data_IF_071863821817
#
_entry.id   IF_071863821817
#
_cell.length_a   1.000
_cell.length_b   1.000
_cell.length_c   1.000
_cell.angle_alpha   90.00
_cell.angle_beta   90.00
_cell.angle_gamma   90.00
#
_symmetry.space_group_name_H-M   'P 1'
#
loop_
_entity.id
_entity.type
_entity.pdbx_description
1 polymer ?
#
# COMPACT_ATOMS: atom_id res chain seq x y z
N UNK A 1 2.07 -0.48 10.69
CA UNK A 1 2.16 1.38 10.62
C UNK A 1 1.58 1.57 11.62
N UNK A 2 2.76 2.04 12.99
CA UNK A 2 2.26 2.97 14.12
C UNK A 2 1.49 4.40 13.51
N UNK A 3 0.56 4.23 14.11
CA UNK A 3 -0.71 5.52 13.22
C UNK A 3 -0.05 7.41 14.57
N UNK A 4 0.08 7.89 13.74
CA UNK A 4 0.64 8.87 13.72
C UNK A 4 -0.40 9.90 14.52
N UNK A 5 -0.42 10.39 15.59
CA UNK A 5 -1.24 10.99 16.44
C UNK A 5 -2.00 12.32 15.57
N UNK A 6 -0.76 13.19 14.95
CA UNK A 6 -1.18 14.35 14.08
C UNK A 6 -0.93 14.03 12.95
N UNK A 7 -1.39 14.90 11.67
CA UNK A 7 -0.82 15.06 10.40
C UNK A 7 -1.13 16.38 9.98
N UNK A 8 -0.04 17.50 9.92
CA UNK A 8 0.36 18.60 9.24
C UNK A 8 0.23 18.39 7.72
N UNK A 9 -0.86 19.31 7.07
CA UNK A 9 -0.17 19.38 5.30
C UNK A 9 0.02 20.64 5.09
N UNK A 10 0.90 20.55 4.33
CA UNK A 10 1.33 22.18 3.86
C UNK A 10 1.06 22.29 2.25
N UNK A 11 0.54 22.87 1.54
CA UNK A 11 -0.13 23.30 0.57
C UNK A 11 1.57 24.19 0.26
N UNK A 12 1.46 23.73 -1.68
CA UNK A 12 2.65 24.20 -2.08
C UNK A 12 2.97 24.34 -3.04
N UNK A 13 1.53 24.55 -4.04
CA UNK A 13 1.23 24.51 -5.24
C UNK A 13 0.53 25.32 -6.11
N UNK A 14 0.02 26.59 -5.17
CA UNK A 14 -1.02 27.39 -4.92
C UNK A 14 -0.78 28.89 -6.21
N UNK A 15 -1.64 29.67 -6.60
CA UNK A 15 -1.23 30.37 -7.13
C UNK A 15 -1.57 32.01 -6.40
N UNK A 16 -2.10 31.30 -5.15
CA UNK A 16 -1.71 32.29 -3.97
C UNK A 16 -0.58 32.52 -3.12
N UNK A 17 0.24 31.88 -2.72
CA UNK A 17 1.52 32.00 -2.34
C UNK A 17 2.88 31.20 -3.50
N UNK A 18 4.21 31.70 -3.06
CA UNK A 18 5.01 31.15 -3.74
C UNK A 18 5.42 29.57 -3.42
N UNK A 19 5.41 28.56 -3.92
CA UNK A 19 5.64 27.30 -3.44
C UNK A 19 6.89 26.91 -2.77
N UNK A 20 7.84 28.11 -2.57
CA UNK A 20 8.81 28.05 -1.52
C UNK A 20 8.42 28.63 -0.23
N UNK A 21 7.59 29.16 -0.44
CA UNK A 21 6.98 29.83 1.06
C UNK A 21 6.75 28.18 2.08
N UNK A 22 5.84 27.69 1.39
CA UNK A 22 5.22 26.62 1.57
C UNK A 22 5.60 25.26 2.23
N UNK A 23 7.05 25.04 1.04
CA UNK A 23 8.35 23.99 1.37
C UNK A 23 9.01 25.08 2.39
N UNK A 24 9.35 26.20 2.99
CA UNK A 24 10.07 26.82 3.61
C UNK A 24 8.98 26.25 5.23
N UNK A 25 7.87 26.71 5.37
CA UNK A 25 6.74 26.17 6.36
C UNK A 25 7.07 24.90 6.51
N UNK A 26 7.12 23.90 5.81
CA UNK A 26 7.35 22.07 6.17
C UNK A 26 8.03 22.11 7.20
N UNK A 27 9.70 22.79 6.36
CA UNK A 27 11.04 22.57 6.47
C UNK A 27 10.86 23.10 8.38
N UNK A 28 10.32 24.28 8.27
CA UNK A 28 10.45 24.75 9.79
C UNK A 28 9.57 23.78 10.72
N UNK A 29 8.13 23.51 10.35
CA UNK A 29 7.50 23.08 11.17
C UNK A 29 8.32 20.74 11.92
N UNK A 30 8.85 20.62 10.80
CA UNK A 30 10.10 19.74 10.82
C UNK A 30 11.29 20.20 11.92
N UNK A 31 11.61 20.89 11.98
CA UNK A 31 12.53 21.22 13.12
C UNK A 31 11.75 21.60 14.17
N UNK A 32 10.59 22.24 14.24
CA UNK A 32 9.87 22.67 15.95
C UNK A 32 9.35 21.58 16.29
N UNK A 33 8.98 20.29 15.66
CA UNK A 33 8.05 19.23 16.11
C UNK A 33 9.44 18.25 16.75
N UNK A 34 10.63 18.84 17.08
CA UNK A 34 11.62 18.10 17.77
C UNK A 34 11.59 16.42 17.60
N UNK A 35 11.55 15.68 19.03
CA UNK A 35 11.59 14.18 18.96
C UNK A 35 10.19 13.75 18.76
N UNK A 36 9.25 14.32 18.59
CA UNK A 36 7.79 14.36 17.92
C UNK A 36 7.53 13.75 16.74
N UNK A 37 8.61 13.66 16.02
CA UNK A 37 9.06 12.90 14.71
C UNK A 37 8.92 11.73 14.56
N UNK A 38 9.87 11.23 15.80
CA UNK A 38 10.62 10.10 15.57
C UNK A 38 9.08 9.00 15.67
N UNK A 39 9.78 7.81 14.73
CA UNK A 39 8.34 6.58 14.99
C UNK A 39 7.99 6.09 15.79
N UNK A 40 8.41 5.82 17.01
CA UNK A 40 8.47 4.97 18.15
C UNK A 40 7.69 6.43 19.37
N UNK A 41 7.84 7.76 18.90
CA UNK A 41 7.08 8.41 19.58
C UNK A 41 5.39 8.49 19.60
N UNK A 42 4.70 8.44 20.95
CA UNK A 42 3.35 7.89 21.08
C UNK A 42 2.74 9.22 20.29
N UNK A 43 3.33 10.24 21.18
CA UNK A 43 2.70 11.50 20.24
C UNK A 43 2.99 11.75 18.74
N UNK A 44 3.47 11.40 17.89
CA UNK A 44 4.33 11.34 16.74
C UNK A 44 3.21 12.05 15.92
N UNK A 45 3.80 13.45 15.30
CA UNK A 45 3.61 14.27 14.57
C UNK A 45 4.22 13.93 13.22
N UNK A 46 3.01 13.65 11.77
CA UNK A 46 3.47 13.48 10.63
C UNK A 46 3.62 15.14 9.73
N UNK A 47 4.61 15.20 9.04
CA UNK A 47 4.27 16.53 8.02
C UNK A 47 4.44 16.16 6.53
N UNK A 48 3.08 17.18 5.45
CA UNK A 48 3.68 16.47 4.66
C UNK A 48 3.48 17.60 3.64
N UNK A 49 3.98 18.05 2.59
CA UNK A 49 3.76 18.96 1.97
C UNK A 49 2.28 18.27 0.84
N UNK A 50 1.70 19.31 0.15
CA UNK A 50 0.61 18.55 -0.72
C UNK A 50 0.86 19.81 -2.14
N UNK A 51 -0.27 19.46 -3.06
CA UNK A 51 -0.15 20.64 -4.42
C UNK A 51 -1.89 21.58 -3.49
N UNK A 52 -1.71 22.51 -4.37
CA UNK A 52 -2.77 23.62 -4.01
C UNK A 52 -4.23 22.60 -3.84
N UNK A 53 -4.56 22.84 -2.54
CA UNK A 53 -6.30 22.61 -1.86
C UNK A 53 -6.92 23.33 -2.03
N UNK A 54 -7.28 24.31 -3.01
CA UNK A 54 -8.15 24.15 -3.85
C UNK A 54 -9.15 25.93 -2.89
N UNK A 55 -7.68 26.33 -2.26
CA UNK A 55 -7.76 27.27 -1.38
C UNK A 55 -7.63 29.22 -2.14
N UNK A 56 -7.89 29.56 -3.54
CA UNK A 56 -7.28 30.22 -4.33
C UNK A 56 -6.75 31.64 -4.05
N UNK A 57 -7.18 32.21 -2.79
CA UNK A 57 -6.54 33.24 -1.97
C UNK A 57 -6.22 33.24 -1.10
N UNK A 58 -6.19 31.79 -0.32
CA UNK A 58 -5.62 31.81 1.28
C UNK A 58 -4.01 31.23 1.41
N UNK A 59 -3.60 31.36 0.51
CA UNK A 59 -2.17 30.03 0.97
C UNK A 59 -1.18 31.18 1.89
N UNK A 60 -0.26 30.56 2.37
CA UNK A 60 -0.47 29.08 2.52
C UNK A 60 -1.44 28.19 3.15
N UNK A 61 -1.91 27.40 2.63
CA UNK A 61 -2.49 26.53 3.64
C UNK A 61 -2.07 25.47 4.64
N UNK A 62 -2.90 25.55 5.73
CA UNK A 62 -2.18 24.37 6.57
C UNK A 62 -3.39 23.28 6.94
N UNK A 63 -3.64 22.21 6.86
CA UNK A 63 -4.52 21.31 7.23
C UNK A 63 -4.07 20.53 8.54
N UNK A 64 -4.37 20.18 9.68
CA UNK A 64 -4.48 19.49 10.50
C UNK A 64 -4.97 18.25 10.34
N UNK A 65 -4.93 16.79 10.52
CA UNK A 65 -5.78 15.68 10.63
C UNK A 65 -5.41 15.00 11.76
N UNK A 66 -6.44 14.58 12.41
CA UNK A 66 -7.63 13.92 11.94
C UNK A 66 -8.33 15.19 12.89
N UNK A 67 -7.96 16.46 13.13
CA UNK A 67 -8.63 17.25 14.18
C UNK A 67 -9.47 17.94 12.97
N UNK A 68 -9.23 17.99 11.28
CA UNK A 68 -10.07 18.46 10.32
C UNK A 68 -10.32 20.12 10.35
N UNK A 69 -8.91 21.14 11.13
CA UNK A 69 -8.87 22.33 11.01
C UNK A 69 -7.98 22.81 9.78
N UNK A 70 -8.38 23.92 9.33
CA UNK A 70 -7.62 24.58 8.54
C UNK A 70 -7.37 25.64 8.71
N UNK A 71 -6.20 26.04 8.43
CA UNK A 71 -5.25 27.54 8.58
C UNK A 71 -4.98 28.17 7.05
N UNK A 72 -5.54 29.29 7.15
CA UNK A 72 -5.08 30.39 5.62
C UNK A 72 -3.91 31.47 6.11
N UNK A 73 -3.35 32.19 5.24
CA UNK A 73 -2.20 32.70 5.08
C UNK A 73 -1.28 32.42 6.30
N UNK A 74 -0.57 31.03 6.21
CA UNK A 74 -0.15 30.66 7.53
C UNK A 74 1.68 31.38 7.32
N UNK A 75 1.89 31.76 7.96
CA UNK A 75 3.73 32.65 8.01
C UNK A 75 4.13 31.65 9.28
N UNK A 76 5.48 31.93 9.43
CA UNK A 76 6.35 31.66 10.52
C UNK A 76 5.80 31.42 11.74
N UNK A 77 5.72 32.74 11.87
CA UNK A 77 4.60 32.97 13.28
C UNK A 77 3.44 32.42 13.46
N UNK A 78 2.17 32.18 12.89
CA UNK A 78 1.33 31.30 12.95
C UNK A 78 1.84 29.74 13.12
N UNK A 79 2.71 29.59 11.85
CA UNK A 79 2.91 28.42 12.15
C UNK A 79 3.39 27.85 13.51
N UNK A 80 4.60 28.27 14.16
CA UNK A 80 4.64 28.59 15.60
C UNK A 80 4.04 27.78 16.24
N UNK A 81 2.69 29.01 16.08
CA UNK A 81 1.36 29.01 17.05
C UNK A 81 0.91 27.45 16.61
N UNK A 82 0.28 27.17 15.33
CA UNK A 82 -0.30 25.86 14.95
C UNK A 82 0.55 24.98 15.78
N UNK A 83 2.42 25.07 15.85
CA UNK A 83 2.94 23.71 16.64
C UNK A 83 2.58 23.75 17.92
N UNK A 84 2.65 25.03 18.49
CA UNK A 84 2.94 24.71 19.90
C UNK A 84 1.49 24.86 20.59
N UNK A 85 0.22 25.35 20.34
CA UNK A 85 -0.48 25.39 20.71
C UNK A 85 -1.69 24.05 20.58
N UNK A 86 -1.71 23.65 18.74
CA UNK A 86 -2.62 22.80 18.26
C UNK A 86 -1.98 21.76 18.46
N UNK A 87 -0.82 21.62 17.30
CA UNK A 87 -0.01 20.23 17.71
C UNK A 87 0.32 19.27 18.46
N UNK A 88 0.91 20.24 19.76
CA UNK A 88 1.43 19.66 21.03
C UNK A 88 0.58 20.12 22.38
N UNK A 89 -0.24 21.48 22.06
CA UNK A 89 -0.89 21.15 23.00
C UNK A 89 -2.18 20.85 23.34
N UNK A 90 -2.83 20.85 21.83
CA UNK A 90 -3.98 20.26 21.37
C UNK A 90 -5.04 21.47 21.23
N UNK A 91 -4.93 22.24 21.57
CA UNK A 91 -5.44 23.14 21.68
C UNK A 91 -5.75 23.91 19.97
N UNK A 92 -6.93 24.41 18.84
CA UNK A 92 -6.63 24.92 18.01
C UNK A 92 -6.59 26.25 18.02
N UNK A 93 -5.49 26.88 16.97
CA UNK A 93 -5.25 28.67 16.87
C UNK A 93 -6.49 28.99 16.96
N UNK A 94 -7.48 29.34 17.59
CA UNK A 94 -8.97 29.76 16.98
C UNK A 94 -9.30 30.47 16.55
N UNK A 95 -8.83 32.08 16.58
CA UNK A 95 -8.38 33.35 15.67
C UNK A 95 -7.95 33.26 13.82
N UNK A 96 -7.01 31.82 14.05
CA UNK A 96 -6.79 31.55 12.52
C UNK A 96 -7.35 30.60 11.35
N UNK A 97 -8.46 29.46 12.24
CA UNK A 97 -9.19 29.26 11.98
C UNK A 97 -10.38 29.21 10.82
N UNK A 98 -9.85 29.28 9.16
CA UNK A 98 -11.11 29.60 8.79
C UNK A 98 -12.10 28.67 8.06
N UNK A 99 -11.90 27.36 8.09
CA UNK A 99 -12.74 26.03 7.91
C UNK A 99 -12.38 24.85 9.32
N UNK A 100 -13.51 24.27 9.49
CA UNK A 100 -13.56 22.95 10.17
C UNK A 100 -14.55 22.11 9.03
N UNK A 101 -13.79 21.19 9.44
CA UNK A 101 -14.70 19.80 8.84
C UNK A 101 -15.95 19.02 9.79
N UNK A 102 -15.28 19.24 11.42
CA UNK A 102 -16.18 18.74 11.81
C UNK A 102 -17.10 19.82 12.62
N UNK A 103 -18.07 19.92 13.37
CA UNK A 103 -18.72 20.92 14.52
C UNK A 103 -17.24 21.01 15.92
N UNK A 104 -17.47 22.13 16.45
CA UNK A 104 -16.28 22.15 17.94
C UNK A 104 -16.72 21.31 18.29
N UNK A 105 -18.06 20.96 18.78
CA UNK A 105 -17.95 19.92 20.06
C UNK A 105 -18.05 18.41 19.39
N UNK A 106 -17.77 17.83 18.20
CA UNK A 106 -17.67 16.69 17.68
C UNK A 106 -16.41 16.25 17.34
N UNK A 107 -16.15 14.75 17.84
CA UNK A 107 -15.19 14.50 17.92
C UNK A 107 -14.94 13.45 16.00
N UNK A 108 -14.07 13.38 15.39
CA UNK A 108 -14.00 13.01 14.33
C UNK A 108 -14.03 11.51 14.25
N UNK A 109 -15.28 11.05 13.19
CA UNK A 109 -15.75 9.56 13.11
C UNK A 109 -14.25 8.55 12.96
N UNK A 110 -13.33 9.08 12.82
CA UNK A 110 -12.44 8.08 12.82
C UNK A 110 -10.59 9.43 13.11
N UNK A 111 -11.08 8.84 14.52
CA UNK A 111 -9.84 9.91 15.44
C UNK A 111 -8.89 8.61 16.11
N UNK A 112 -8.09 8.28 15.55
CA UNK A 112 -7.29 7.24 16.11
C UNK A 112 -6.72 7.06 17.62
N UNK A 113 -6.97 6.64 18.20
CA UNK A 113 -7.14 6.53 19.44
C UNK A 113 -5.87 6.16 20.53
N UNK A 114 -5.12 7.18 19.60
CA UNK A 114 -3.01 7.83 20.21
C UNK A 114 -3.84 8.93 21.28
N UNK A 115 -4.78 9.48 21.24
CA UNK A 115 -4.88 10.72 22.00
C UNK A 115 -5.36 10.39 23.40
N UNK A 116 -4.11 10.29 24.32
CA UNK A 116 -4.25 10.52 25.70
C UNK A 116 -4.90 9.02 26.22
N UNK A 117 -4.45 8.02 26.62
CA UNK A 117 -4.52 7.59 27.79
C UNK A 117 -3.45 7.25 28.53
N UNK A 118 -2.35 7.98 28.92
CA UNK A 118 -1.22 7.54 29.99
C UNK A 118 -1.09 8.38 30.84
N UNK A 119 -1.55 8.53 32.25
CA UNK A 119 -2.13 9.27 33.21
C UNK A 119 -1.32 10.31 33.75
N UNK A 120 -1.37 11.13 34.82
CA UNK A 120 -1.11 11.91 35.54
C UNK A 120 0.20 11.76 36.23
N UNK A 121 1.46 12.27 36.07
CA UNK A 121 2.43 12.82 36.91
C UNK A 121 3.03 13.22 37.14
N UNK A 122 4.30 13.99 37.89
CA UNK A 122 4.40 15.23 37.71
C UNK A 122 5.50 16.12 37.04
N UNK A 123 5.22 17.45 37.57
CA UNK A 123 6.35 18.06 37.31
C UNK A 123 7.77 17.95 37.45
N UNK A 124 8.37 17.95 36.60
CA UNK A 124 9.77 18.47 37.25
C UNK A 124 10.26 20.01 36.44
N UNK A 125 10.71 21.14 37.01
CA UNK A 125 10.88 22.31 36.56
C UNK A 125 12.27 22.32 36.10
N UNK A 126 12.72 22.99 35.06
CA UNK A 126 13.67 23.45 34.61
C UNK A 126 13.64 24.47 33.84
N UNK A 127 13.87 25.52 33.96
CA UNK A 127 14.19 26.68 32.95
C UNK A 127 15.15 27.83 33.38
N UNK A 128 15.84 28.51 32.52
CA UNK A 128 16.75 27.49 31.42
C UNK A 128 18.26 28.63 31.53
N UNK A 129 19.67 27.90 31.50
CA UNK A 129 20.45 28.89 31.47
C UNK A 129 21.04 29.03 30.09
N UNK A 130 21.09 30.43 29.27
CA UNK A 130 21.80 30.98 28.59
C UNK A 130 23.09 30.68 27.83
N UNK A 131 23.69 30.28 27.21
CA UNK A 131 25.01 30.35 26.73
C UNK A 131 25.11 30.19 25.05
N UNK A 132 24.46 31.26 24.29
CA UNK A 132 25.04 32.11 23.03
C UNK A 132 26.43 31.77 22.87
N UNK A 133 26.87 30.57 22.71
CA UNK A 133 28.47 30.48 21.88
C UNK A 133 28.39 30.60 20.23
N UNK A 134 28.78 31.55 19.51
CA UNK A 134 29.05 31.83 18.55
C UNK A 134 30.12 30.43 18.03
N UNK A 135 29.89 29.46 16.98
CA UNK A 135 30.78 28.82 16.48
C UNK A 135 30.76 28.77 14.95
N UNK A 136 31.43 29.10 14.36
CA UNK A 136 31.87 29.09 13.22
C UNK A 136 31.52 27.73 12.51
N UNK A 137 31.23 28.10 11.23
CA UNK A 137 31.07 26.70 10.04
C UNK A 137 31.98 25.61 10.42
N UNK A 138 32.29 24.90 11.36
CA UNK A 138 33.43 23.73 11.13
C UNK A 138 33.19 22.64 10.18
N UNK A 139 34.05 22.72 8.71
CA UNK A 139 33.76 21.47 8.28
C UNK A 139 33.43 20.29 8.64
N UNK A 140 32.20 19.78 8.76
CA UNK A 140 31.92 18.66 9.24
C UNK A 140 32.03 17.73 8.22
N UNK A 141 32.88 17.31 7.02
CA UNK A 141 32.89 16.03 6.75
C UNK A 141 33.23 14.95 7.92
N UNK A 142 31.92 14.56 8.74
CA UNK A 142 31.62 13.56 9.09
C UNK A 142 32.17 11.83 8.48
N UNK A 143 32.98 12.02 8.76
CA UNK A 143 33.68 10.37 7.89
C UNK A 143 32.60 9.59 8.71
N UNK A 144 31.78 8.78 7.46
CA UNK A 144 30.80 7.89 8.23
C UNK A 144 31.73 6.22 8.70
N UNK A 145 31.26 6.26 9.92
CA UNK A 145 32.13 5.06 10.58
C UNK A 145 31.83 3.47 9.19
N UNK A 146 32.10 2.38 9.63
CA UNK A 146 32.22 1.16 9.09
C UNK A 146 30.72 1.14 9.54
N UNK A 147 30.52 0.83 10.32
CA UNK A 147 29.18 0.32 10.73
C UNK A 147 27.80 1.49 10.01
N UNK A 148 28.32 2.69 9.84
CA UNK A 148 27.03 3.45 9.30
C UNK A 148 27.14 3.04 8.24
N UNK A 149 28.12 2.77 7.25
CA UNK A 149 28.45 2.14 5.74
C UNK A 149 27.75 0.72 6.02
N UNK A 150 28.49 0.19 6.60
CA UNK A 150 27.41 -1.41 6.55
C UNK A 150 25.58 -1.64 6.64
N UNK A 151 25.52 -0.50 7.48
CA UNK A 151 23.97 -0.39 7.82
C UNK A 151 23.27 0.18 6.72
N UNK A 152 23.79 1.05 5.95
CA UNK A 152 23.37 1.76 4.48
C UNK A 152 23.25 0.64 3.50
N UNK A 153 24.70 -0.16 3.39
CA UNK A 153 24.42 -0.95 2.53
C UNK A 153 23.61 -2.36 3.11
N UNK A 154 23.09 -2.68 3.91
CA UNK A 154 22.39 -3.26 4.65
C UNK A 154 20.67 -2.62 3.85
N UNK A 155 20.37 -1.31 4.41
CA UNK A 155 19.28 -1.22 4.02
C UNK A 155 18.96 -0.95 2.34
N UNK A 156 20.27 -0.42 1.40
CA UNK A 156 20.12 -0.46 0.24
C UNK A 156 19.83 -1.86 -0.60
N UNK A 157 20.27 -2.78 0.24
CA UNK A 157 20.17 -4.24 -0.38
C UNK A 157 18.95 -4.40 -0.27
N UNK A 158 18.21 -3.77 1.10
CA UNK A 158 16.77 -4.41 1.32
C UNK A 158 15.69 -3.63 0.69
N UNK A 159 16.12 -2.27 -0.50
CA UNK A 159 15.40 -1.57 -1.14
C UNK A 159 15.31 -1.54 -2.53
N UNK A 160 16.26 -2.73 -2.80
CA UNK A 160 16.01 -3.21 -4.09
C UNK A 160 14.96 -3.69 -5.36
N UNK A 161 14.08 -2.74 -5.77
CA UNK A 161 13.21 -3.17 -6.76
C UNK A 161 13.38 -3.89 -7.45
N UNK A 162 12.56 -4.96 -6.89
CA UNK A 162 12.61 -6.20 -7.94
C UNK A 162 11.09 -6.52 -8.26
N UNK A 163 10.60 -7.08 -9.45
CA UNK A 163 9.42 -8.35 -9.76
C UNK A 163 8.96 -9.09 -8.50
N UNK A 164 8.10 -9.50 -7.99
CA UNK A 164 7.55 -10.31 -7.15
C UNK A 164 7.16 -11.59 -7.97
N UNK A 165 7.26 -12.68 -7.04
CA UNK A 165 6.30 -13.83 -7.32
C UNK A 165 5.57 -14.10 -5.63
N UNK A 166 4.47 -13.49 -5.96
CA UNK A 166 3.31 -13.61 -5.23
C UNK A 166 2.10 -15.18 -4.98
N UNK A 167 1.85 -15.52 -3.86
CA UNK A 167 1.00 -17.33 -4.12
C UNK A 167 0.46 -16.63 -3.08
N UNK A 168 -1.39 -17.12 -3.97
CA UNK A 168 -2.21 -17.05 -2.67
C UNK A 168 -3.04 -18.24 -2.71
N UNK A 169 -2.88 -18.64 -1.62
CA UNK A 169 -3.18 -19.98 -1.51
C UNK A 169 -4.11 -20.54 -0.37
N UNK A 170 -4.54 -21.41 0.50
CA UNK A 170 -5.39 -22.07 1.26
C UNK A 170 -6.65 -22.38 0.97
N UNK A 171 -7.73 -22.72 1.76
CA UNK A 171 -8.97 -23.40 1.65
C UNK A 171 -9.54 -22.48 1.87
N UNK A 172 -9.78 -21.15 2.28
CA UNK A 172 -10.68 -20.05 2.38
C UNK A 172 -10.97 -19.22 1.21
N UNK A 173 -12.00 -18.83 1.20
CA UNK A 173 -12.53 -17.50 0.35
C UNK A 173 -11.38 -16.52 0.12
N UNK A 174 -10.90 -16.07 -0.78
CA UNK A 174 -10.03 -14.71 -0.98
C UNK A 174 -9.11 -14.65 -2.03
N UNK A 175 -9.00 -15.71 -2.87
CA UNK A 175 -7.17 -15.99 -3.31
C UNK A 175 -7.35 -15.39 -4.29
N UNK A 176 -8.33 -15.42 -5.40
CA UNK A 176 -8.98 -14.28 -6.67
C UNK A 176 -9.28 -13.49 -6.38
N UNK A 177 -10.03 -12.94 -5.43
CA UNK A 177 -9.85 -11.99 -4.75
C UNK A 177 -9.15 -10.55 -4.59
N UNK A 178 -8.38 -11.36 -4.20
CA UNK A 178 -7.02 -10.55 -3.58
C UNK A 178 -6.30 -10.14 -4.80
N UNK A 179 -5.80 -11.62 -5.55
CA UNK A 179 -5.06 -10.95 -6.80
C UNK A 179 -6.06 -10.13 -7.95
N UNK A 180 -7.02 -10.04 -7.86
CA UNK A 180 -7.97 -9.05 -8.56
C UNK A 180 -7.76 -7.72 -7.86
N UNK A 181 -7.31 -7.80 -6.85
CA UNK A 181 -7.22 -6.48 -6.27
C UNK A 181 -6.12 -5.98 -6.26
N UNK A 182 -5.17 -6.56 -6.37
CA UNK A 182 -3.83 -5.90 -7.25
C UNK A 182 -3.79 -5.79 -8.21
N UNK A 183 -4.88 -6.14 -9.31
CA UNK A 183 -5.41 -5.92 -10.50
C UNK A 183 -5.50 -4.32 -10.74
N UNK A 184 -6.63 -4.45 -9.95
CA UNK A 184 -6.90 -2.90 -9.42
C UNK A 184 -6.30 -1.68 -9.49
N UNK A 185 -5.30 -2.41 -8.27
CA UNK A 185 -4.64 -1.46 -7.61
C UNK A 185 -3.03 -1.19 -8.56
N UNK A 186 -2.51 -1.67 -9.37
CA UNK A 186 -1.95 -1.70 -10.52
C UNK A 186 -2.26 -0.94 -12.10
N UNK A 187 -3.78 -1.38 -12.32
CA UNK A 187 -4.19 -0.83 -12.81
C UNK A 187 -4.49 0.97 -13.01
N UNK A 188 -4.58 1.20 -11.61
CA UNK A 188 -5.05 2.22 -11.24
C UNK A 188 -3.65 3.38 -11.04
N UNK A 189 -2.67 2.75 -11.37
CA UNK A 189 -1.47 3.01 -11.45
C UNK A 189 -0.90 3.18 -13.15
N UNK A 190 -1.53 3.01 -13.83
CA UNK A 190 -1.05 3.24 -15.48
C UNK A 190 -0.29 1.88 -15.97
N UNK A 191 -0.28 1.04 -14.93
CA UNK A 191 0.53 -0.39 -14.80
C UNK A 191 -0.16 -1.15 -15.90
N UNK A 192 0.50 -2.05 -17.04
CA UNK A 192 -0.19 -3.06 -17.86
C UNK A 192 -0.55 -4.80 -17.27
N UNK A 193 -1.79 -4.78 -16.77
CA UNK A 193 -2.14 -6.29 -16.25
C UNK A 193 -2.70 -7.32 -17.34
N UNK A 194 -2.33 -8.44 -17.01
CA UNK A 194 -2.89 -9.33 -17.88
C UNK A 194 -3.45 -10.58 -16.87
N UNK A 195 -4.26 -11.14 -17.34
CA UNK A 195 -5.20 -11.95 -16.15
C UNK A 195 -5.10 -13.34 -17.11
N UNK A 196 -5.00 -14.79 -16.61
CA UNK A 196 -5.37 -16.41 -17.05
C UNK A 196 -5.66 -17.05 -16.22
N UNK A 197 -7.27 -17.48 -16.53
CA UNK A 197 -7.87 -18.28 -15.46
C UNK A 197 -7.43 -19.49 -16.08
N UNK A 198 -7.24 -20.83 -15.21
CA UNK A 198 -7.13 -22.04 -15.76
C UNK A 198 -7.68 -23.07 -15.57
N UNK A 199 -8.88 -22.70 -14.84
CA UNK A 199 -9.93 -23.12 -14.73
C UNK A 199 -11.09 -22.96 -15.23
N UNK A 200 -11.65 -22.11 -15.88
CA UNK A 200 -12.77 -21.00 -16.35
C UNK A 200 -12.53 -21.56 -17.67
N UNK A 201 -13.38 -21.58 -18.74
CA UNK A 201 -13.76 -21.63 -20.02
C UNK A 201 -14.12 -20.22 -20.33
N UNK A 202 -13.01 -19.51 -21.75
CA UNK A 202 -12.77 -18.99 -22.47
C UNK A 202 -14.16 -18.01 -22.36
N UNK A 203 -15.59 -18.62 -22.82
CA UNK A 203 -16.59 -17.54 -22.84
C UNK A 203 -17.45 -17.16 -21.26
N UNK A 204 -16.56 -18.34 -20.41
CA UNK A 204 -16.90 -17.30 -19.10
C UNK A 204 -17.10 -15.74 -18.89
N UNK A 205 -18.64 -15.50 -18.67
CA UNK A 205 -18.49 -14.06 -18.26
C UNK A 205 -18.80 -13.73 -16.65
N UNK A 206 -17.85 -13.34 -15.72
CA UNK A 206 -18.07 -13.42 -14.45
C UNK A 206 -17.75 -11.66 -14.19
N UNK A 207 -18.43 -11.40 -13.16
CA UNK A 207 -18.25 -9.88 -12.47
C UNK A 207 -17.00 -9.29 -13.16
N UNK A 208 -15.84 -10.18 -12.53
CA UNK A 208 -14.55 -9.75 -12.46
C UNK A 208 -13.82 -9.70 -14.22
N UNK A 209 -14.45 -10.49 -15.20
CA UNK A 209 -14.23 -10.17 -16.81
C UNK A 209 -14.85 -9.11 -16.89
N UNK A 210 -16.64 -8.94 -16.95
CA UNK A 210 -17.13 -7.85 -17.22
C UNK A 210 -16.22 -6.45 -16.88
N UNK A 211 -15.63 -6.41 -15.47
CA UNK A 211 -14.92 -5.02 -15.07
C UNK A 211 -13.61 -4.75 -15.83
N UNK A 212 -13.39 -6.50 -16.45
CA UNK A 212 -11.35 -5.91 -17.21
C UNK A 212 -11.84 -5.42 -18.31
N UNK A 213 -12.87 -5.74 -19.00
CA UNK A 213 -13.61 -5.67 -20.44
C UNK A 213 -13.49 -3.92 -20.56
N UNK A 214 -14.04 -3.67 -19.37
CA UNK A 214 -14.40 -1.90 -19.30
C UNK A 214 -13.16 -0.87 -18.72
N UNK A 215 -12.20 -2.13 -18.30
CA UNK A 215 -10.64 -1.94 -17.97
C UNK A 215 -9.84 -1.11 -18.94
N UNK A 216 -10.30 -1.92 -20.11
CA UNK A 216 -9.24 -2.43 -20.91
C UNK A 216 -7.93 -3.51 -20.79
N UNK A 217 -8.45 -4.10 -19.45
CA UNK A 217 -7.73 -5.44 -19.24
C UNK A 217 -7.48 -6.69 -20.03
N UNK A 218 -6.76 -7.66 -20.67
CA UNK A 218 -6.27 -8.57 -21.63
C UNK A 218 -7.42 -9.76 -20.17
N UNK A 219 -7.96 -10.19 -20.42
CA UNK A 219 -8.40 -11.60 -19.59
C UNK A 219 -9.13 -12.45 -20.47
N UNK A 220 -8.01 -13.68 -20.04
CA UNK A 220 -8.50 -15.17 -20.55
C UNK A 220 -8.63 -16.14 -19.99
N UNK A 221 -9.83 -16.98 -20.13
CA UNK A 221 -10.25 -18.50 -19.46
C UNK A 221 -9.33 -19.22 -20.63
N UNK A 222 -8.65 -20.06 -20.07
CA UNK A 222 -7.70 -21.41 -20.96
C UNK A 222 -8.21 -22.66 -20.03
N UNK A 223 -9.37 -23.19 -19.09
CA UNK A 223 -9.92 -24.14 -19.31
C UNK A 223 -11.07 -24.36 -19.49
N UNK A 224 -11.41 -25.95 -19.29
CA UNK A 224 -12.87 -26.06 -19.92
C UNK A 224 -14.07 -26.12 -18.23
N UNK A 225 -13.89 -25.29 -17.42
CA UNK A 225 -15.08 -25.02 -16.81
C UNK A 225 -14.36 -26.11 -15.15
N UNK A 226 -15.04 -25.84 -14.36
CA UNK A 226 -14.97 -27.05 -13.08
C UNK A 226 -14.85 -28.24 -13.58
N UNK A 227 -13.32 -28.56 -13.19
CA UNK A 227 -12.80 -30.06 -13.67
C UNK A 227 -13.71 -31.64 -13.34
N UNK A 228 -14.35 -31.28 -12.14
CA UNK A 228 -15.24 -32.21 -11.63
C UNK A 228 -16.49 -32.66 -12.10
N UNK A 229 -16.52 -31.36 -13.61
CA UNK A 229 -18.07 -31.76 -14.56
C UNK A 229 -17.10 -32.25 -15.54
N UNK A 230 -15.93 -32.55 -15.77
CA UNK A 230 -15.63 -32.50 -17.22
C UNK A 230 -15.65 -34.05 -17.67
N UNK A 231 -16.21 -34.93 -18.51
CA UNK A 231 -16.12 -36.25 -19.43
C UNK A 231 -15.17 -36.15 -20.10
N UNK A 232 -13.88 -35.79 -19.67
CA UNK A 232 -12.39 -36.10 -20.48
C UNK A 232 -11.41 -35.65 -20.17
N UNK A 233 -10.82 -36.18 -19.36
CA UNK A 233 -9.25 -35.77 -18.34
C UNK A 233 -8.43 -35.18 -19.42
N UNK A 234 -7.91 -36.01 -20.06
CA UNK A 234 -7.16 -35.73 -21.35
C UNK A 234 -7.60 -34.33 -21.82
N UNK A 235 -8.64 -33.98 -22.75
CA UNK A 235 -8.83 -32.63 -22.88
C UNK A 235 -8.50 -31.71 -22.17
N UNK A 236 -9.09 -31.72 -20.44
CA UNK A 236 -9.13 -30.98 -19.63
C UNK A 236 -7.58 -30.63 -19.50
N UNK A 237 -6.16 -31.79 -19.49
CA UNK A 237 -5.28 -31.54 -18.76
C UNK A 237 -4.76 -31.21 -20.36
N UNK A 238 -5.10 -31.42 -21.20
CA UNK A 238 -4.25 -30.67 -22.68
C UNK A 238 -4.30 -28.90 -22.58
N UNK A 239 -5.92 -28.29 -22.27
CA UNK A 239 -6.25 -27.17 -22.66
C UNK A 239 -5.53 -26.47 -21.34
N UNK A 240 -5.12 -26.96 -20.36
CA UNK A 240 -4.73 -26.55 -19.07
C UNK A 240 -3.05 -26.20 -19.47
N UNK A 241 -2.45 -27.18 -20.10
CA UNK A 241 -1.03 -27.29 -20.54
C UNK A 241 -0.81 -26.09 -21.86
N UNK A 242 -1.85 -25.78 -22.69
CA UNK A 242 -2.20 -25.25 -23.71
C UNK A 242 -1.84 -23.35 -22.83
N UNK A 243 -2.52 -23.28 -21.68
CA UNK A 243 -3.05 -22.21 -21.14
C UNK A 243 -1.53 -21.76 -20.42
N UNK A 244 -0.77 -23.11 -20.02
CA UNK A 244 0.76 -22.69 -19.29
C UNK A 244 1.49 -22.41 -20.57
N UNK A 245 2.00 -22.82 -21.94
CA UNK A 245 2.37 -22.14 -23.00
C UNK A 245 1.48 -20.58 -22.85
N UNK A 246 0.82 -20.16 -23.53
CA UNK A 246 -0.34 -19.06 -23.38
C UNK A 246 0.83 -18.19 -22.50
N UNK A 247 0.72 -19.00 -21.21
CA UNK A 247 1.41 -17.98 -19.97
C UNK A 247 2.27 -17.52 -20.09
N UNK A 248 3.60 -18.76 -20.69
CA UNK A 248 4.86 -18.52 -21.02
C UNK A 248 5.32 -17.56 -21.89
N UNK A 249 4.57 -17.65 -23.19
CA UNK A 249 4.38 -16.66 -24.24
C UNK A 249 4.42 -15.11 -23.51
N UNK A 250 3.41 -14.60 -22.74
CA UNK A 250 2.95 -13.36 -22.42
C UNK A 250 4.03 -12.68 -21.77
N UNK A 251 4.69 -13.42 -20.88
CA UNK A 251 5.70 -13.40 -19.32
C UNK A 251 6.81 -13.43 -20.45
N UNK A 252 7.35 -13.68 -21.64
CA UNK A 252 8.66 -13.39 -22.23
C UNK A 252 8.58 -12.65 -23.06
N UNK A 253 6.99 -12.55 -23.53
CA UNK A 253 7.14 -10.43 -24.43
C UNK A 253 7.33 -9.88 -23.31
N UNK A 254 7.21 -9.69 -22.01
CA UNK A 254 7.29 -8.48 -21.33
C UNK A 254 6.98 -7.45 -21.34
N UNK A 255 5.37 -7.22 -22.05
CA UNK A 255 4.15 -6.17 -22.32
C UNK A 255 3.93 -5.72 -21.25
N UNK A 256 3.59 -6.56 -20.64
CA UNK A 256 2.94 -6.48 -19.02
C UNK A 256 3.64 -6.44 -17.61
N UNK A 257 3.46 -5.57 -17.15
CA UNK A 257 3.59 -5.39 -15.10
C UNK A 257 3.34 -6.19 -14.45
N UNK A 258 1.97 -7.01 -14.80
CA UNK A 258 1.77 -8.02 -13.68
C UNK A 258 0.53 -9.04 -14.92
N UNK A 259 1.35 -10.25 -14.36
CA UNK A 259 0.83 -10.84 -14.57
C UNK A 259 0.21 -11.68 -13.70
N UNK A 260 -1.13 -12.35 -14.27
CA UNK A 260 -1.93 -12.96 -12.70
C UNK A 260 -2.40 -14.61 -13.20
N UNK A 261 -2.03 -15.70 -12.86
CA UNK A 261 -2.36 -16.96 -13.07
C UNK A 261 -2.88 -17.30 -12.25
N UNK A 262 -4.71 -17.10 -12.51
CA UNK A 262 -5.27 -17.88 -11.90
C UNK A 262 -6.12 -18.97 -11.78
N UNK A 263 -6.05 -19.57 -10.25
CA UNK A 263 -6.28 -21.52 -10.69
C UNK A 263 -5.23 -22.04 -10.62
N UNK A 264 -3.88 -21.88 -10.61
CA UNK A 264 -2.55 -22.17 -11.71
C UNK A 264 -2.30 -23.67 -10.78
N UNK A 265 -2.98 -23.46 -9.43
CA UNK A 265 -1.71 -24.28 -8.41
C UNK A 265 -2.65 -25.50 -8.86
N UNK A 266 -3.93 -25.89 -9.21
CA UNK A 266 -4.83 -27.01 -9.67
C UNK A 266 -4.08 -27.63 -10.76
N UNK A 267 -3.68 -27.17 -11.57
CA UNK A 267 -2.70 -28.01 -13.08
C UNK A 267 -1.67 -28.60 -12.12
N UNK A 268 -0.72 -28.16 -11.04
CA UNK A 268 0.55 -28.96 -10.40
C UNK A 268 -0.12 -29.81 -9.31
N UNK A 269 -1.18 -29.88 -8.81
CA UNK A 269 -1.59 -30.67 -7.53
C UNK A 269 -2.57 -31.87 -8.86
N UNK A 270 -2.83 -31.11 -9.74
CA UNK A 270 -3.69 -32.31 -10.64
C UNK A 270 -2.13 -33.39 -11.29
N UNK A 271 -1.17 -33.09 -10.92
CA UNK A 271 0.29 -33.63 -11.60
C UNK A 271 0.13 -33.46 -13.11
N UNK A 272 -0.16 -32.76 -13.60
CA UNK A 272 -0.60 -32.66 -15.09
C UNK A 272 0.86 -31.78 -15.62
N UNK A 273 1.60 -30.98 -14.70
CA UNK A 273 2.87 -30.57 -14.66
C UNK A 273 3.91 -30.61 -13.01
N UNK A 274 4.99 -30.39 -13.38
CA UNK A 274 5.76 -30.66 -12.40
C UNK A 274 6.29 -29.17 -11.49
N UNK A 275 5.97 -29.15 -10.17
CA UNK A 275 6.45 -28.00 -9.36
C UNK A 275 7.63 -27.36 -9.49
N UNK A 276 8.52 -28.20 -9.58
CA UNK A 276 9.85 -27.73 -10.34
C UNK A 276 10.13 -27.17 -11.54
N UNK A 277 9.31 -27.82 -12.28
CA UNK A 277 9.19 -27.43 -13.62
C UNK A 277 9.34 -25.86 -13.84
N UNK A 278 8.01 -25.39 -13.33
CA UNK A 278 7.27 -24.16 -13.40
C UNK A 278 8.14 -23.50 -12.81
N UNK A 279 8.46 -23.45 -11.49
CA UNK A 279 9.99 -22.96 -11.01
C UNK A 279 10.91 -22.74 -11.56
N UNK A 280 11.46 -23.65 -11.51
CA UNK A 280 12.93 -23.50 -13.08
C UNK A 280 12.92 -22.82 -13.83
N UNK A 281 11.54 -23.00 -14.67
CA UNK A 281 10.59 -21.84 -15.78
C UNK A 281 10.99 -20.43 -15.33
N UNK A 282 10.00 -19.99 -14.56
CA UNK A 282 10.26 -19.25 -13.83
C UNK A 282 11.32 -18.14 -13.53
N UNK A 283 11.96 -18.61 -12.53
CA UNK A 283 13.46 -18.05 -12.47
C UNK A 283 14.18 -18.18 -13.34
N UNK A 284 14.29 -18.87 -14.40
CA UNK A 284 14.81 -18.40 -15.87
C UNK A 284 14.45 -17.63 -16.51
N UNK A 285 13.57 -17.82 -16.95
CA UNK A 285 12.50 -16.66 -17.61
C UNK A 285 11.80 -15.02 -17.95
N UNK A 286 11.36 -15.17 -16.15
CA UNK A 286 10.96 -14.12 -15.90
C UNK A 286 11.31 -12.69 -15.72
N UNK A 287 10.82 -11.61 -16.44
CA UNK A 287 11.26 -10.78 -16.19
C UNK A 287 11.56 -9.97 -14.98
N UNK A 288 13.08 -9.58 -14.42
CA UNK A 288 13.67 -8.91 -13.88
C UNK A 288 12.19 -8.06 -12.65
N UNK A 289 11.11 -7.35 -13.49
CA UNK A 289 10.80 -6.11 -12.68
C UNK A 289 9.15 -6.87 -12.76
N UNK A 290 8.72 -7.84 -13.80
CA UNK A 290 6.83 -7.84 -13.81
C UNK A 290 6.94 -8.86 -12.68
N UNK A 291 5.71 -8.34 -12.11
CA UNK A 291 5.13 -9.34 -10.98
C UNK A 291 4.22 -10.42 -12.08
N UNK A 292 4.46 -11.48 -10.81
CA UNK A 292 3.83 -12.73 -11.25
C UNK A 292 2.59 -13.14 -10.06
N UNK A 293 1.44 -13.68 -10.11
CA UNK A 293 0.76 -13.33 -8.83
C UNK A 293 -0.09 -15.00 -9.41
N UNK A 294 -0.07 -15.49 -8.54
CA UNK A 294 -0.88 -17.62 -8.47
C UNK A 294 -1.53 -17.73 -7.35
N UNK A 295 -2.41 -17.77 -8.15
CA UNK A 295 -3.63 -18.67 -6.62
C UNK A 295 -4.22 -19.84 -7.20
N UNK A 296 -4.88 -20.34 -6.05
CA UNK A 296 -5.58 -21.47 -6.07
C UNK A 296 -5.01 -22.69 -4.75
N UNK A 297 -5.89 -23.59 -5.26
CA UNK A 297 -5.80 -24.78 -3.33
C UNK A 297 -3.89 -24.91 -3.58
N UNK A 298 -3.74 -25.38 -2.57
CA UNK A 298 -2.68 -26.62 -2.30
C UNK A 298 -1.69 -26.34 -3.21
N UNK A 299 -1.17 -24.98 -3.06
CA UNK A 299 0.46 -24.39 -3.61
C UNK A 299 1.30 -25.41 -3.09
N UNK A 300 2.10 -26.11 -4.02
CA UNK A 300 2.91 -26.90 -4.14
C UNK A 300 4.53 -26.82 -2.79
N UNK A 301 5.04 -27.24 -2.29
CA UNK A 301 6.28 -27.00 -1.29
C UNK A 301 7.30 -25.71 -2.28
N UNK A 302 7.50 -26.49 -3.29
CA UNK A 302 8.51 -26.33 -4.42
C UNK A 302 8.55 -24.48 -4.66
N UNK A 303 7.05 -24.10 -4.95
CA UNK A 303 6.60 -23.09 -5.24
C UNK A 303 6.40 -22.17 -4.24
N UNK A 304 5.85 -22.29 -2.93
CA UNK A 304 5.85 -21.53 -1.49
C UNK A 304 7.45 -21.36 -1.40
N UNK A 305 7.66 -22.39 -1.57
CA UNK A 305 9.29 -21.90 -0.73
C UNK A 305 10.44 -20.90 -2.15
N UNK A 306 9.63 -21.31 -3.66
CA UNK A 306 10.37 -20.02 -4.39
C UNK A 306 9.75 -18.69 -4.32
N UNK A 307 8.32 -18.40 -3.75
CA UNK A 307 7.15 -17.54 -3.88
C UNK A 307 8.22 -15.94 -3.13
N UNK A 308 8.09 -14.56 -3.41
CA UNK A 308 8.43 -14.25 -3.00
C UNK A 308 7.82 -13.45 -1.49
N UNK A 309 6.08 -13.28 -2.00
CA UNK A 309 5.35 -13.28 -1.09
C UNK A 309 3.95 -14.50 -0.82
N UNK A 310 3.70 -15.55 0.11
CA UNK A 310 3.01 -16.46 0.21
C UNK A 310 1.75 -16.16 1.46
N UNK A 311 0.61 -16.11 1.00
CA UNK A 311 -0.64 -16.05 1.42
C UNK A 311 -1.63 -17.10 1.90
N UNK A 312 -1.60 -17.78 3.32
CA UNK A 312 -2.49 -18.91 3.14
C UNK A 312 -3.97 -18.28 3.49
N UNK A 313 -4.96 -18.78 3.24
CA UNK A 313 -6.22 -18.21 3.18
C UNK A 313 -7.18 -19.08 3.75
N UNK A 314 -6.92 -19.03 5.36
CA UNK A 314 -7.39 -20.25 5.76
C UNK A 314 -9.09 -20.14 6.18
N UNK A 315 -10.03 -20.91 6.06
CA UNK A 315 -11.71 -21.05 6.54
C UNK A 315 -11.59 -20.96 7.61
N UNK A 316 -11.99 -20.00 8.57
CA UNK A 316 -12.44 -20.31 9.43
C UNK A 316 -13.88 -20.07 9.87
N UNK A 317 -14.50 -19.16 8.76
CA UNK A 317 -16.18 -19.42 8.93
C UNK A 317 -16.52 -19.17 7.31
N UNK A 318 -17.74 -20.02 6.80
CA UNK A 318 -18.26 -19.58 5.28
C UNK A 318 -19.76 -19.94 5.34
N UNK A 319 -20.10 -18.84 4.58
CA UNK A 319 -21.49 -18.73 4.69
C UNK A 319 -21.99 -20.04 4.05
N UNK A 320 -21.90 -20.95 3.61
CA UNK A 320 -22.53 -21.59 2.45
C UNK A 320 -22.34 -23.44 3.79
N UNK A 321 -21.33 -23.36 4.20
CA UNK A 321 -20.86 -24.28 5.24
C UNK A 321 -21.66 -24.17 6.64
N UNK A 322 -21.39 -23.19 7.15
CA UNK A 322 -22.42 -22.78 8.66
C UNK A 322 -23.80 -22.40 8.59
N UNK A 323 -24.37 -21.97 7.47
CA UNK A 323 -25.77 -21.23 7.46
C UNK A 323 -26.08 -21.80 6.15
N UNK A 324 -25.84 -22.38 5.48
CA UNK A 324 -26.54 -22.99 3.83
C UNK A 324 -26.62 -22.08 2.95
N UNK A 325 -25.92 -20.98 3.22
CA UNK A 325 -26.54 -19.58 1.88
C UNK A 325 -26.00 -20.09 1.09
N UNK A 326 -26.37 -20.03 -0.38
CA UNK A 326 -25.97 -20.58 -1.49
C UNK A 326 -24.93 -18.90 -2.29
N UNK A 327 -24.79 -19.25 -3.24
CA UNK A 327 -23.35 -18.32 -3.90
C UNK A 327 -24.54 -17.00 -4.27
N UNK A 328 -23.86 -15.79 -3.74
CA UNK A 328 -24.49 -14.45 -4.49
C UNK A 328 -24.03 -13.84 -5.59
N UNK A 329 -24.58 -13.13 -6.92
CA UNK A 329 -24.20 -11.98 -7.42
C UNK A 329 -23.28 -11.48 -7.04
N UNK A 330 -22.11 -10.66 -7.13
CA UNK A 330 -21.21 -9.97 -6.68
C UNK A 330 -20.53 -10.10 -5.26
N UNK A 331 -20.81 -11.44 -4.77
CA UNK A 331 -19.82 -11.91 -3.78
C UNK A 331 -19.27 -13.27 -3.74
N UNK A 332 -20.00 -14.15 -4.83
CA UNK A 332 -19.22 -15.58 -5.53
C UNK A 332 -18.89 -15.37 -6.59
N UNK A 333 -20.18 -14.86 -7.72
CA UNK A 333 -19.43 -14.17 -8.63
C UNK A 333 -20.09 -13.27 -9.95
#
# INVERSE_FOLDING_TARGET
MRAYGRHLLICTGGSCAAPEQGEALAARALELFGDRRKLRNPERIKCSTVDCLGVCSGGPIAVVYPDGIWYHHVDEALLGRIVCEHLIGGQPVADAIFHRLYPANQEPAYAPKVRGDIGTSPQADASPSADSAELEPSDTRLESTAEKQARRAAVRKRNERKGLVIVNTGNGKGKTSAALGVMTRAWGRGMKVRVIQFLKHENAKFGETRAAEKMGIAFSGTGDGFTWTSKNLDETQAKALHGWELAKQIIIANEHDVVILDEFTYIMAFGWIGAREVVDWLSANKPAMMHVIITGRDAPPELVDFADLVTEMREIKHPFKDQGIRAQPGIEF
#
